data_IF_542160920913
#
_entry.id   IF_542160920913
#
_cell.length_a   1.000
_cell.length_b   1.000
_cell.length_c   1.000
_cell.angle_alpha   90.00
_cell.angle_beta   90.00
_cell.angle_gamma   90.00
#
_symmetry.space_group_name_H-M   'P 1'
#
loop_
_entity.id
_entity.type
_entity.pdbx_description
1 polymer ?
#
# COMPACT_ATOMS: atom_id res chain seq x y z
N UNK A 1 8.20 -43.18 23.70
CA UNK A 1 8.77 -41.53 22.43
C UNK A 1 10.42 -41.42 22.84
N UNK A 2 10.89 -41.89 21.77
CA UNK A 2 12.77 -41.73 21.44
C UNK A 2 13.23 -40.10 22.31
N UNK A 3 14.30 -39.81 22.81
CA UNK A 3 14.61 -38.52 22.97
C UNK A 3 14.90 -37.53 21.74
N UNK A 4 15.60 -38.76 20.34
CA UNK A 4 15.71 -38.13 19.26
C UNK A 4 14.32 -37.35 18.66
N UNK A 5 13.33 -38.13 18.79
CA UNK A 5 11.88 -37.48 18.29
C UNK A 5 11.35 -36.51 18.62
N UNK A 6 11.81 -36.29 20.30
CA UNK A 6 11.47 -34.76 20.93
C UNK A 6 12.03 -34.04 20.64
N UNK A 7 13.38 -34.02 20.21
CA UNK A 7 14.36 -32.63 19.73
C UNK A 7 14.35 -32.48 18.29
N UNK A 8 13.63 -33.90 16.97
CA UNK A 8 13.15 -33.32 15.50
C UNK A 8 12.45 -32.14 15.90
N UNK A 9 10.95 -33.20 16.44
CA UNK A 9 9.68 -31.97 17.40
C UNK A 9 10.22 -30.46 17.47
N UNK A 10 11.05 -30.34 18.58
CA UNK A 10 11.15 -29.44 18.80
C UNK A 10 11.82 -28.37 17.63
N UNK A 11 12.66 -28.97 16.95
CA UNK A 11 13.30 -28.21 15.63
C UNK A 11 12.09 -27.96 14.30
N UNK A 12 11.26 -29.05 14.58
CA UNK A 12 10.14 -28.52 13.12
C UNK A 12 8.89 -27.38 13.89
N UNK A 13 9.08 -27.05 14.96
CA UNK A 13 8.37 -26.35 15.62
C UNK A 13 8.99 -24.75 15.22
N UNK A 14 10.30 -24.80 15.92
CA UNK A 14 11.35 -23.26 15.12
C UNK A 14 11.09 -23.03 14.02
N UNK A 15 11.32 -23.93 12.94
CA UNK A 15 11.05 -23.92 11.87
C UNK A 15 9.65 -22.95 10.98
N UNK A 16 8.55 -23.62 12.19
CA UNK A 16 7.20 -23.44 11.67
C UNK A 16 7.38 -21.81 12.27
N UNK A 17 7.84 -21.40 13.58
CA UNK A 17 7.79 -19.94 13.85
C UNK A 17 8.32 -19.51 13.14
N UNK A 18 9.70 -19.46 12.63
CA UNK A 18 10.24 -18.80 11.48
C UNK A 18 9.60 -18.74 10.39
N UNK A 19 8.95 -19.28 9.66
CA UNK A 19 8.23 -19.13 8.31
C UNK A 19 6.83 -18.60 8.94
N UNK A 20 6.29 -18.49 10.12
CA UNK A 20 5.40 -17.48 9.99
C UNK A 20 5.80 -16.07 10.31
N UNK A 21 6.69 -15.97 10.82
CA UNK A 21 7.42 -14.62 11.19
C UNK A 21 7.53 -13.76 10.02
N UNK A 22 7.99 -14.70 9.05
CA UNK A 22 8.45 -14.31 7.79
C UNK A 22 7.82 -13.98 6.70
N UNK A 23 6.61 -14.71 7.03
CA UNK A 23 4.97 -14.30 6.11
C UNK A 23 4.43 -13.28 7.01
N UNK A 24 4.61 -13.20 7.96
CA UNK A 24 4.24 -11.81 8.73
C UNK A 24 4.48 -10.38 8.27
N UNK A 25 5.88 -10.67 8.24
CA UNK A 25 7.29 -9.76 8.03
C UNK A 25 6.83 -9.31 6.22
N UNK A 26 6.60 -9.93 5.26
CA UNK A 26 6.59 -9.94 4.50
C UNK A 26 5.08 -9.43 3.91
N UNK A 27 3.96 -9.90 4.64
CA UNK A 27 2.58 -9.94 4.48
C UNK A 27 2.89 -7.98 4.98
N UNK A 28 3.36 -7.57 6.01
CA UNK A 28 3.42 -6.25 7.11
C UNK A 28 4.11 -5.23 5.72
N UNK A 29 5.48 -6.10 5.09
CA UNK A 29 5.91 -5.14 3.93
C UNK A 29 4.98 -4.59 2.96
N UNK A 30 4.43 -6.03 2.53
CA UNK A 30 3.04 -5.96 1.57
C UNK A 30 2.09 -4.55 1.93
N UNK A 31 1.87 -4.36 3.06
CA UNK A 31 1.39 -3.35 3.67
C UNK A 31 2.03 -1.65 3.68
N UNK A 32 3.18 -1.84 4.11
CA UNK A 32 4.06 -0.85 4.49
C UNK A 32 4.37 -0.09 3.55
N UNK A 33 5.34 -0.94 3.07
CA UNK A 33 6.82 -1.02 1.54
C UNK A 33 5.65 -1.55 0.52
N UNK A 34 4.76 -1.31 -0.22
CA UNK A 34 4.24 -2.13 -1.31
C UNK A 34 5.27 -1.56 -1.99
N UNK A 35 5.81 -2.38 -2.78
CA UNK A 35 6.57 -1.93 -4.17
C UNK A 35 5.47 -1.89 -5.19
N UNK A 36 4.87 -0.58 -5.03
CA UNK A 36 3.47 -0.05 -5.43
C UNK A 36 3.92 0.47 -7.39
N UNK A 37 3.78 -0.90 -8.15
CA UNK A 37 3.41 -0.23 -9.23
C UNK A 37 1.98 -0.50 -9.33
N UNK A 38 1.22 0.24 -9.33
CA UNK A 38 -0.57 -0.46 -9.86
C UNK A 38 -0.19 -0.79 -11.41
N UNK A 39 -0.60 -1.84 -11.81
CA UNK A 39 -0.61 -1.46 -13.26
C UNK A 39 -1.74 -0.48 -13.49
N UNK A 40 -1.81 0.76 -14.18
CA UNK A 40 -2.47 1.92 -14.51
C UNK A 40 -3.79 1.79 -15.16
N UNK A 41 -3.81 0.27 -15.08
CA UNK A 41 -5.75 -0.24 -15.83
C UNK A 41 -6.69 -0.37 -14.59
N UNK A 42 -6.08 -0.70 -13.56
CA UNK A 42 -6.86 -1.19 -12.26
C UNK A 42 -7.24 0.32 -10.69
N UNK A 43 -8.24 1.08 -11.69
CA UNK A 43 -8.62 1.93 -11.05
C UNK A 43 -9.42 1.65 -9.49
N UNK A 44 -9.98 0.75 -9.30
CA UNK A 44 -10.57 0.20 -8.06
C UNK A 44 -9.64 0.28 -6.96
N UNK A 45 -8.54 -0.69 -7.16
CA UNK A 45 -7.81 -0.79 -6.80
C UNK A 45 -6.50 0.94 -6.48
N UNK A 46 -6.61 1.55 -6.93
CA UNK A 46 -5.80 2.79 -6.81
C UNK A 46 -6.86 3.95 -6.23
N UNK A 47 -8.17 3.48 -6.58
CA UNK A 47 -9.21 4.60 -5.04
C UNK A 47 -8.76 4.01 -3.74
N UNK A 48 -8.96 2.41 -3.86
CA UNK A 48 -8.70 2.10 -2.50
C UNK A 48 -7.34 2.24 -1.69
N UNK A 49 -6.78 2.46 -2.27
CA UNK A 49 -4.61 2.89 -1.94
C UNK A 49 -5.09 4.25 -1.56
N UNK A 50 -5.17 5.27 -2.39
CA UNK A 50 -5.22 6.49 -2.36
C UNK A 50 -6.13 6.97 -0.46
N UNK A 51 -6.90 6.69 -0.94
CA UNK A 51 -7.99 6.67 0.67
C UNK A 51 -7.13 6.07 1.85
N UNK A 52 -6.76 4.70 1.85
CA UNK A 52 -5.76 3.97 2.64
C UNK A 52 -4.63 4.78 2.98
N UNK A 53 -3.83 5.13 2.16
CA UNK A 53 -2.56 5.95 2.49
C UNK A 53 -2.71 7.08 2.95
N UNK A 54 -3.91 8.00 2.23
CA UNK A 54 -4.33 9.46 3.13
C UNK A 54 -4.44 9.34 4.12
N UNK A 55 -5.79 8.02 4.50
CA UNK A 55 -6.08 7.96 6.22
C UNK A 55 -4.65 7.25 6.75
N UNK A 56 -3.40 6.55 6.34
CA UNK A 56 -3.01 5.72 7.86
C UNK A 56 -1.73 7.18 7.47
N UNK A 57 -1.42 7.90 6.98
CA UNK A 57 -0.75 9.44 6.98
C UNK A 57 -1.71 10.49 7.59
N UNK A 58 -2.73 10.45 8.36
CA UNK A 58 -3.40 11.28 8.53
C UNK A 58 -4.38 12.10 8.20
N UNK A 59 -3.50 12.38 6.84
CA UNK A 59 -3.93 13.84 6.06
C UNK A 59 -5.45 14.24 6.00
N UNK A 60 -5.63 15.42 5.69
CA UNK A 60 -7.39 15.44 5.60
C UNK A 60 -6.93 16.25 4.12
N UNK A 61 -8.06 16.47 3.37
CA UNK A 61 -8.26 17.03 1.87
C UNK A 61 -7.68 18.13 1.38
N UNK A 62 -7.75 18.85 2.87
CA UNK A 62 -6.94 20.51 2.88
C UNK A 62 -5.38 20.26 3.38
N UNK A 63 -5.25 19.44 3.80
CA UNK A 63 -3.46 19.17 3.85
C UNK A 63 -3.34 18.96 2.30
N UNK A 64 -3.61 17.80 1.51
CA UNK A 64 -3.22 17.45 0.17
C UNK A 64 -3.55 18.97 -0.45
N UNK A 65 -4.64 19.86 -0.19
CA UNK A 65 -4.91 20.78 -1.06
C UNK A 65 -3.60 21.93 -0.96
N UNK A 66 -3.23 21.94 0.31
CA UNK A 66 -2.25 23.43 0.43
C UNK A 66 -0.87 22.05 -0.17
N UNK A 67 -0.45 20.76 0.05
CA UNK A 67 0.53 20.56 -0.60
C UNK A 67 0.84 20.29 -1.76
N UNK A 68 -0.47 19.74 -2.98
CA UNK A 68 -0.47 19.90 -4.56
C UNK A 68 -0.67 21.18 -5.36
N UNK A 69 -1.56 22.23 -4.73
CA UNK A 69 -2.50 23.24 -5.32
C UNK A 69 -3.87 22.91 -5.76
N UNK A 70 -4.28 21.57 -5.64
CA UNK A 70 -4.95 21.19 -6.23
C UNK A 70 -6.42 21.26 -5.37
N UNK A 71 -7.75 21.82 -5.77
CA UNK A 71 -8.57 22.19 -4.77
C UNK A 71 -9.29 21.22 -4.25
N UNK A 72 -9.70 20.95 -3.20
CA UNK A 72 -11.02 20.13 -2.35
C UNK A 72 -11.83 19.24 -3.19
N UNK A 73 -12.24 20.17 -4.49
CA UNK A 73 -13.33 19.86 -4.83
C UNK A 73 -12.90 18.62 -6.14
N UNK A 74 -11.82 19.08 -6.79
CA UNK A 74 -11.23 18.31 -7.24
C UNK A 74 -10.04 17.16 -7.20
N UNK A 75 -9.68 17.44 -5.90
CA UNK A 75 -9.53 15.71 -5.10
C UNK A 75 -10.16 15.08 -4.17
N UNK A 76 -11.80 15.68 -3.88
CA UNK A 76 -12.65 14.80 -4.05
C UNK A 76 -12.88 13.81 -4.98
N UNK A 77 -13.05 14.40 -6.38
CA UNK A 77 -13.73 13.81 -7.49
C UNK A 77 -12.28 12.75 -7.72
N UNK A 78 -11.19 13.08 -7.44
CA UNK A 78 -10.33 12.51 -7.98
C UNK A 78 -9.74 11.18 -7.41
N UNK A 79 -10.37 11.50 -5.63
CA UNK A 79 -10.32 10.11 -5.22
C UNK A 79 -11.46 9.56 -5.24
N UNK A 80 -12.26 9.71 -5.93
CA UNK A 80 -13.92 8.87 -5.98
C UNK A 80 -13.61 8.30 -7.45
N UNK A 81 -13.09 9.08 -8.28
CA UNK A 81 -12.90 8.68 -9.89
C UNK A 81 -11.63 9.21 -10.66
N UNK A 82 -10.62 8.44 -10.32
CA UNK A 82 -8.90 8.23 -10.70
C UNK A 82 -9.17 8.33 -12.13
N UNK A 83 -9.86 7.41 -12.82
CA UNK A 83 -9.61 7.32 -14.13
C UNK A 83 -10.08 8.27 -14.67
N UNK A 84 -10.98 9.08 -14.90
CA UNK A 84 -10.99 10.03 -15.30
C UNK A 84 -10.58 12.13 -14.76
N UNK A 85 -9.80 11.74 -13.55
CA UNK A 85 -8.79 12.88 -13.45
C UNK A 85 -7.66 13.22 -14.23
N UNK A 86 -6.91 14.36 -14.00
CA UNK A 86 -5.96 14.94 -14.93
C UNK A 86 -4.63 13.77 -14.38
N UNK A 87 -3.97 13.14 -15.29
CA UNK A 87 -3.26 12.79 -15.09
C UNK A 87 -1.97 13.21 -14.32
N UNK A 88 -1.40 14.68 -14.67
CA UNK A 88 -0.99 15.59 -13.61
C UNK A 88 -1.08 15.64 -12.04
N UNK A 89 -2.68 15.40 -12.11
CA UNK A 89 -3.22 15.56 -10.45
C UNK A 89 -3.18 14.50 -9.91
N UNK A 90 -3.04 13.53 -10.57
CA UNK A 90 -3.23 11.87 -9.93
C UNK A 90 -1.62 11.99 -9.65
N UNK A 91 -1.09 12.33 -10.30
CA UNK A 91 0.72 12.32 -10.26
C UNK A 91 0.89 12.44 -9.05
N UNK A 92 0.59 13.95 -8.78
CA UNK A 92 0.80 14.87 -7.56
C UNK A 92 0.58 14.50 -6.13
N UNK A 93 -0.63 13.94 -5.94
CA UNK A 93 -1.17 13.36 -5.12
C UNK A 93 -0.77 12.28 -4.58
N UNK A 94 -0.27 11.19 -6.07
CA UNK A 94 0.26 10.05 -5.61
C UNK A 94 1.84 10.60 -5.04
N UNK A 95 2.37 11.14 -5.44
CA UNK A 95 3.66 11.44 -4.77
C UNK A 95 3.41 11.99 -3.35
N UNK A 96 2.60 13.12 -3.43
CA UNK A 96 2.67 14.00 -1.70
C UNK A 96 1.93 12.14 -0.82
N UNK A 97 1.52 11.46 -0.72
CA UNK A 97 1.07 10.03 -0.50
C UNK A 97 2.05 9.18 -0.78
N UNK A 98 3.47 9.18 -1.23
CA UNK A 98 4.61 8.09 -0.89
C UNK A 98 4.09 7.19 -2.09
N UNK A 99 3.07 7.26 -2.83
CA UNK A 99 2.82 6.13 -3.93
C UNK A 99 3.40 6.70 -5.37
N UNK A 100 4.33 5.28 -5.74
CA UNK A 100 4.99 4.96 -6.66
C UNK A 100 3.80 4.73 -7.89
N UNK A 101 3.89 5.27 -8.74
CA UNK A 101 3.60 4.61 -10.08
C UNK A 101 4.10 4.67 -11.36
N UNK A 102 3.76 3.15 -11.98
CA UNK A 102 4.38 2.69 -12.93
C UNK A 102 3.92 2.26 -13.78
N UNK A 103 4.30 2.78 -15.49
CA UNK A 103 3.71 2.74 -16.28
C UNK A 103 3.41 1.05 -16.58
N UNK A 104 2.57 0.09 -16.61
CA UNK A 104 2.22 -1.06 -17.46
C UNK A 104 3.26 -0.96 -19.04
N UNK A 105 4.31 -1.94 -19.08
CA UNK A 105 4.93 -2.10 -20.11
C UNK A 105 4.66 -2.90 -21.41
#
# INVERSE_FOLDING_TARGET
MSHRNLLELRKQSDELFQHFSRLLDNAEKELTEPELGIAADNYDAMTLMLKTKRKSLGLTLSDLELQTGISQSTLKRLFSDPENARVGHLLLVCQELGIKLWAAK
#
